data_IF_034877659512
#
_entry.id   IF_034877659512
#
_cell.length_a   1.000
_cell.length_b   1.000
_cell.length_c   1.000
_cell.angle_alpha   90.00
_cell.angle_beta   90.00
_cell.angle_gamma   90.00
#
_symmetry.space_group_name_H-M   'P 1'
#
loop_
_entity.id
_entity.type
_entity.pdbx_description
1 polymer ?
#
# COMPACT_ATOMS: atom_id res chain seq x y z
N UNK A 1 -48.83 16.55 -10.04
CA UNK A 1 -47.68 15.37 -9.25
C UNK A 1 -46.96 15.31 -10.68
N UNK A 2 -46.47 16.05 -11.30
CA UNK A 2 -45.53 16.17 -12.33
C UNK A 2 -43.98 15.54 -11.94
N UNK A 3 -44.00 14.24 -12.30
CA UNK A 3 -42.50 14.40 -12.10
C UNK A 3 -41.09 14.28 -13.40
N UNK A 4 -40.63 15.52 -13.49
CA UNK A 4 -39.95 15.93 -13.96
C UNK A 4 -38.49 15.06 -14.03
N UNK A 5 -38.05 13.35 -14.23
CA UNK A 5 -37.32 12.89 -14.56
C UNK A 5 -36.33 13.55 -15.75
N UNK A 6 -35.23 14.58 -15.32
CA UNK A 6 -34.02 14.70 -15.21
C UNK A 6 -33.47 13.61 -16.15
N UNK A 7 -33.29 12.94 -16.55
CA UNK A 7 -32.14 11.84 -17.29
C UNK A 7 -30.93 12.46 -17.45
N UNK A 8 -30.15 12.41 -17.24
CA UNK A 8 -29.01 12.82 -17.40
C UNK A 8 -28.23 11.93 -18.19
N UNK A 9 -28.76 11.33 -19.59
CA UNK A 9 -27.62 10.41 -20.11
C UNK A 9 -26.95 11.32 -21.00
N UNK A 10 -25.82 11.66 -20.02
CA UNK A 10 -24.73 12.16 -20.78
C UNK A 10 -23.66 10.82 -21.35
N UNK A 11 -24.39 10.73 -22.45
CA UNK A 11 -23.55 9.63 -23.51
C UNK A 11 -22.42 9.87 -24.07
N UNK A 12 -21.02 9.90 -22.70
CA UNK A 12 -20.19 9.65 -23.44
C UNK A 12 -19.69 8.78 -24.37
N UNK A 13 -20.07 8.85 -25.79
CA UNK A 13 -19.25 7.77 -26.48
C UNK A 13 -17.57 8.04 -25.85
N UNK A 14 -17.50 7.05 -25.45
CA UNK A 14 -16.09 6.57 -25.08
C UNK A 14 -15.65 5.79 -26.01
N UNK A 15 -14.83 7.10 -27.04
CA UNK A 15 -14.27 6.95 -28.00
C UNK A 15 -12.80 5.74 -27.47
N UNK A 16 -12.54 4.40 -28.74
CA UNK A 16 -11.46 4.07 -28.55
C UNK A 16 -10.24 4.32 -28.83
N UNK A 17 -9.29 4.05 -27.98
CA UNK A 17 -7.77 4.76 -28.09
C UNK A 17 -7.09 3.87 -29.32
N UNK A 18 -6.59 4.03 -30.03
CA UNK A 18 -6.10 3.33 -30.72
C UNK A 18 -4.11 3.76 -30.86
N UNK A 19 -3.58 2.38 -29.72
CA UNK A 19 -2.50 3.25 -29.20
C UNK A 19 -1.35 2.32 -29.31
N UNK A 20 -0.13 2.84 -29.66
CA UNK A 20 1.19 1.48 -29.71
C UNK A 20 1.87 1.94 -28.24
N UNK A 21 2.23 0.98 -27.67
CA UNK A 21 3.18 0.77 -26.52
C UNK A 21 4.35 -0.03 -26.62
N UNK A 22 5.44 0.97 -26.43
CA UNK A 22 6.96 0.05 -26.04
C UNK A 22 7.46 -0.24 -24.97
N UNK A 23 7.79 -1.33 -24.53
CA UNK A 23 8.34 -1.36 -23.29
C UNK A 23 9.92 -1.90 -23.30
N UNK A 24 10.32 -1.06 -22.49
CA UNK A 24 11.64 -1.22 -22.41
C UNK A 24 12.38 -2.25 -21.33
N UNK A 25 12.51 -3.64 -21.08
CA UNK A 25 12.50 -4.40 -19.94
C UNK A 25 14.09 -3.97 -19.89
N UNK A 26 14.52 -4.48 -18.86
CA UNK A 26 15.78 -3.66 -18.34
C UNK A 26 15.87 -4.89 -16.66
N UNK A 27 16.99 -4.89 -16.43
CA UNK A 27 17.56 -5.67 -15.25
C UNK A 27 17.86 -4.17 -14.25
N UNK A 28 18.03 -4.49 -12.87
CA UNK A 28 18.06 -3.66 -11.83
C UNK A 28 19.38 -2.44 -11.83
N UNK A 29 20.23 -2.68 -12.50
CA UNK A 29 21.53 -1.74 -13.64
C UNK A 29 21.41 -1.04 -14.73
N UNK A 30 20.11 -0.97 -15.24
CA UNK A 30 19.61 -0.35 -16.34
C UNK A 30 20.00 -1.23 -17.76
N UNK A 31 20.35 -2.41 -17.77
CA UNK A 31 21.10 -2.95 -18.62
C UNK A 31 19.43 -3.70 -19.26
N UNK A 32 19.29 -3.75 -20.85
CA UNK A 32 18.39 -4.29 -21.43
C UNK A 32 18.59 -6.01 -21.07
N UNK A 33 16.79 -6.54 -20.99
CA UNK A 33 16.95 -7.57 -20.67
C UNK A 33 16.37 -8.34 -21.36
N UNK A 34 16.94 -8.95 -22.70
CA UNK A 34 16.24 -10.21 -23.61
C UNK A 34 15.29 -11.22 -23.05
N UNK A 35 14.78 -11.77 -24.02
CA UNK A 35 13.46 -12.77 -24.21
C UNK A 35 12.59 -13.30 -22.97
N UNK A 36 12.49 -11.88 -22.11
CA UNK A 36 11.48 -11.28 -21.32
C UNK A 36 9.74 -11.61 -21.72
N UNK A 37 9.42 -12.97 -21.50
CA UNK A 37 7.74 -12.56 -22.25
C UNK A 37 7.43 -11.48 -21.54
N UNK A 38 6.72 -10.52 -22.76
CA UNK A 38 5.87 -9.63 -21.96
C UNK A 38 4.45 -10.03 -22.78
N UNK A 39 3.03 -9.24 -21.91
CA UNK A 39 1.76 -9.24 -22.64
C UNK A 39 1.33 -8.02 -22.44
N UNK A 40 0.68 -7.48 -23.28
CA UNK A 40 -0.05 -6.50 -23.11
C UNK A 40 -1.78 -6.85 -23.42
N UNK A 41 -2.41 -6.52 -23.04
CA UNK A 41 -4.24 -6.24 -22.58
C UNK A 41 -4.65 -5.25 -23.08
N UNK A 42 -5.22 -4.78 -24.14
CA UNK A 42 -5.78 -3.60 -24.33
C UNK A 42 -7.39 -4.40 -24.45
N UNK A 43 -8.00 -3.58 -23.02
CA UNK A 43 -9.53 -3.88 -22.59
C UNK A 43 -10.67 -3.08 -23.33
N UNK A 44 -11.73 -3.66 -23.43
CA UNK A 44 -12.67 -2.76 -24.03
C UNK A 44 -14.01 -3.34 -23.26
N UNK A 45 -14.95 -2.79 -23.40
CA UNK A 45 -16.39 -3.18 -22.55
C UNK A 45 -17.02 -4.22 -23.32
N UNK A 46 -16.99 -4.33 -24.44
CA UNK A 46 -17.45 -5.80 -24.85
C UNK A 46 -16.77 -6.79 -24.50
N UNK A 47 -17.18 -8.25 -23.52
CA UNK A 47 -16.80 -9.34 -23.13
C UNK A 47 -16.35 -10.00 -23.96
N UNK A 48 -14.85 -10.09 -24.55
CA UNK A 48 -14.26 -11.27 -25.22
C UNK A 48 -13.76 -10.31 -26.38
N UNK A 49 -14.05 -8.75 -26.45
CA UNK A 49 -13.16 -8.26 -27.53
C UNK A 49 -12.04 -7.97 -27.08
N UNK A 50 -11.38 -8.11 -26.14
CA UNK A 50 -10.02 -7.63 -25.85
C UNK A 50 -9.13 -7.83 -26.63
N UNK A 51 -8.01 -7.12 -27.06
CA UNK A 51 -7.20 -7.83 -27.88
C UNK A 51 -5.87 -7.86 -27.08
N UNK A 52 -5.29 -9.36 -27.05
CA UNK A 52 -3.63 -9.35 -26.07
C UNK A 52 -2.75 -9.80 -27.68
N UNK A 53 -1.87 -9.02 -27.05
CA UNK A 53 -0.49 -9.04 -27.78
C UNK A 53 0.18 -9.44 -26.41
N UNK A 54 1.03 -10.49 -27.26
CA UNK A 54 2.14 -11.21 -26.79
C UNK A 54 3.73 -11.46 -27.18
N UNK A 55 4.69 -11.56 -26.49
CA UNK A 55 5.81 -12.03 -27.27
C UNK A 55 6.86 -11.56 -26.23
N UNK A 56 8.42 -12.06 -26.86
CA UNK A 56 9.34 -11.76 -26.26
C UNK A 56 9.97 -10.38 -26.30
N UNK A 57 11.21 -10.08 -25.30
CA UNK A 57 11.62 -9.06 -25.70
C UNK A 57 13.05 -9.19 -26.59
N UNK A 58 13.18 -8.20 -27.51
CA UNK A 58 14.55 -8.49 -28.43
C UNK A 58 15.82 -8.45 -27.90
N UNK A 59 17.00 -8.28 -27.98
CA UNK A 59 18.35 -8.40 -27.46
C UNK A 59 18.46 -6.74 -27.13
N UNK A 60 17.50 -5.51 -27.62
CA UNK A 60 17.71 -4.45 -26.68
C UNK A 60 16.56 -3.88 -25.60
N UNK A 61 15.70 -5.19 -25.06
CA UNK A 61 15.14 -5.74 -24.04
C UNK A 61 13.85 -4.90 -24.52
N UNK A 62 13.28 -4.73 -25.96
CA UNK A 62 12.22 -3.94 -26.31
C UNK A 62 10.86 -5.22 -26.26
N UNK A 63 9.93 -4.61 -26.46
CA UNK A 63 8.78 -5.17 -27.05
C UNK A 63 8.10 -4.16 -27.75
N UNK A 64 7.15 -4.41 -28.27
CA UNK A 64 6.00 -3.23 -28.93
C UNK A 64 4.59 -3.99 -28.96
N UNK A 65 3.91 -3.39 -28.47
CA UNK A 65 2.52 -4.08 -28.99
C UNK A 65 1.71 -2.99 -29.55
N UNK A 66 0.97 -2.63 -30.43
CA UNK A 66 -0.52 -2.21 -30.86
C UNK A 66 -1.57 -2.87 -30.68
N UNK A 67 -2.41 -2.01 -30.16
CA UNK A 67 -4.11 -2.31 -30.15
C UNK A 67 -4.96 -1.20 -29.51
N UNK A 68 -6.13 -1.44 -29.71
CA UNK A 68 -7.41 -0.59 -29.33
C UNK A 68 -7.78 -0.91 -27.67
N UNK A 69 -7.87 0.50 -27.20
CA UNK A 69 -8.83 0.41 -25.65
C UNK A 69 -9.53 1.05 -25.43
N UNK A 70 -10.50 1.07 -25.00
CA UNK A 70 -11.37 1.84 -24.36
C UNK A 70 -11.43 1.69 -22.93
N UNK A 71 -11.12 0.77 -22.29
CA UNK A 71 -11.05 0.49 -20.86
C UNK A 71 -9.93 1.02 -20.08
N UNK A 72 -8.47 -0.18 -19.97
CA UNK A 72 -7.52 -0.27 -19.60
C UNK A 72 -6.19 -0.70 -20.29
N UNK A 73 -5.15 -0.70 -20.28
CA UNK A 73 -4.22 -1.50 -21.09
C UNK A 73 -3.73 -2.02 -19.41
N UNK A 74 -3.51 -2.82 -19.72
CA UNK A 74 -3.04 -4.12 -18.68
C UNK A 74 -1.61 -5.07 -19.44
N UNK A 75 -0.39 -4.86 -18.53
CA UNK A 75 0.81 -5.19 -18.78
C UNK A 75 1.52 -5.77 -18.22
N UNK A 76 1.70 -7.32 -18.57
CA UNK A 76 2.91 -7.73 -17.64
C UNK A 76 3.99 -8.16 -18.63
N UNK A 77 4.99 -8.54 -17.38
CA UNK A 77 6.23 -9.11 -17.76
C UNK A 77 7.12 -10.30 -16.80
N UNK A 78 7.28 -11.36 -17.55
CA UNK A 78 7.90 -12.03 -16.72
C UNK A 78 9.08 -12.85 -17.29
N UNK A 79 10.09 -13.06 -16.44
CA UNK A 79 11.23 -14.14 -17.17
C UNK A 79 11.82 -15.14 -15.82
N UNK A 80 12.38 -15.93 -16.29
CA UNK A 80 12.93 -16.94 -15.97
C UNK A 80 14.12 -16.52 -14.45
N UNK A 81 13.87 -16.31 -13.57
CA UNK A 81 14.77 -16.03 -12.45
C UNK A 81 14.48 -14.68 -11.77
N UNK A 82 13.18 -14.11 -11.93
CA UNK A 82 13.09 -13.22 -11.81
C UNK A 82 11.71 -12.52 -11.43
N UNK A 83 11.55 -11.64 -10.82
CA UNK A 83 9.91 -11.04 -10.29
C UNK A 83 9.08 -10.61 -11.30
N UNK A 84 7.71 -11.16 -11.41
CA UNK A 84 7.08 -10.93 -12.45
C UNK A 84 6.71 -9.41 -12.02
N UNK A 85 5.99 -8.52 -13.16
CA UNK A 85 5.65 -6.97 -13.14
C UNK A 85 4.15 -7.29 -13.73
N UNK A 86 3.62 -6.20 -13.19
CA UNK A 86 1.90 -6.06 -13.76
C UNK A 86 1.90 -4.60 -13.01
N UNK A 87 1.17 -3.95 -14.39
CA UNK A 87 0.54 -2.28 -14.41
C UNK A 87 -0.77 -2.66 -15.12
N UNK A 88 -1.38 -1.37 -14.50
CA UNK A 88 -2.22 -1.19 -15.30
C UNK A 88 -2.51 0.45 -16.00
N UNK A 89 -2.41 0.70 -17.17
CA UNK A 89 -2.44 2.13 -17.49
C UNK A 89 -4.41 2.36 -18.03
N UNK A 90 -4.32 3.80 -18.25
CA UNK A 90 -5.34 4.26 -18.52
C UNK A 90 -5.03 4.12 -20.20
N UNK A 91 -5.51 4.56 -21.11
CA UNK A 91 -5.64 4.04 -22.62
C UNK A 91 -5.29 5.59 -23.38
N UNK A 92 -4.67 5.87 -24.52
CA UNK A 92 -3.89 6.56 -24.89
C UNK A 92 -3.95 6.74 -26.10
N UNK A 93 -4.15 7.60 -26.88
CA UNK A 93 -4.08 7.74 -28.70
C UNK A 93 -2.50 7.65 -28.98
N UNK A 94 -1.57 8.69 -28.32
CA UNK A 94 -0.18 8.51 -28.64
C UNK A 94 0.47 7.71 -27.92
N UNK A 95 1.59 7.34 -28.66
CA UNK A 95 2.67 6.01 -28.14
C UNK A 95 3.14 5.97 -27.12
N UNK A 96 3.50 5.26 -26.22
CA UNK A 96 3.59 5.67 -25.20
C UNK A 96 5.11 4.85 -25.03
N UNK A 97 6.11 5.02 -24.36
CA UNK A 97 7.97 4.42 -23.84
C UNK A 97 7.12 3.94 -22.37
N UNK A 98 7.58 2.37 -21.95
CA UNK A 98 7.67 1.91 -20.77
C UNK A 98 8.62 1.79 -20.38
N UNK A 99 9.74 2.35 -19.39
CA UNK A 99 10.84 1.64 -19.09
C UNK A 99 10.39 0.72 -17.52
N UNK A 100 10.41 -0.74 -17.64
CA UNK A 100 10.04 -1.81 -16.45
C UNK A 100 10.82 -2.31 -16.19
N UNK A 101 11.70 -2.66 -14.34
CA UNK A 101 13.15 -3.00 -14.46
C UNK A 101 12.06 -4.35 -13.57
N UNK A 102 13.29 -5.46 -14.11
CA UNK A 102 12.51 -6.82 -13.51
C UNK A 102 13.71 -7.54 -12.68
N UNK A 103 13.06 -7.29 -11.45
CA UNK A 103 14.08 -7.48 -10.69
C UNK A 103 14.64 -8.92 -10.19
N UNK A 104 15.69 -9.65 -9.69
CA UNK A 104 16.07 -10.58 -9.93
C UNK A 104 15.74 -11.14 -8.62
N UNK A 105 15.09 -12.97 -8.85
CA UNK A 105 15.20 -13.65 -7.51
C UNK A 105 16.49 -13.99 -6.94
N UNK A 106 17.26 -13.78 -5.72
CA UNK A 106 18.15 -14.17 -5.35
C UNK A 106 18.23 -15.05 -4.01
N UNK A 107 18.02 -14.75 -3.19
CA UNK A 107 17.40 -15.68 -2.11
C UNK A 107 16.83 -14.76 -0.52
N UNK A 108 15.13 -15.56 -1.44
CA UNK A 108 14.06 -15.21 -0.53
C UNK A 108 14.04 -16.28 0.70
N UNK A 109 13.84 -15.48 1.68
CA UNK A 109 13.87 -16.17 3.78
C UNK A 109 12.49 -16.12 3.59
N UNK A 110 12.82 -17.11 4.99
CA UNK A 110 11.21 -16.95 5.49
C UNK A 110 11.39 -15.75 6.62
N UNK A 111 9.95 -14.79 6.53
CA UNK A 111 9.84 -14.20 6.99
C UNK A 111 8.78 -13.58 8.36
N UNK A 112 8.62 -13.38 9.33
CA UNK A 112 7.31 -12.93 10.19
C UNK A 112 6.27 -11.96 9.05
N UNK A 113 5.88 -12.30 8.35
CA UNK A 113 4.42 -11.42 7.53
C UNK A 113 3.21 -11.47 8.28
N UNK A 114 3.22 -9.93 8.94
CA UNK A 114 1.77 -9.55 9.40
C UNK A 114 0.72 -8.36 9.11
N UNK A 115 -0.21 -8.33 9.02
CA UNK A 115 -1.06 -6.97 8.74
C UNK A 115 -1.42 -6.87 10.28
N UNK A 116 -1.35 -5.29 10.73
CA UNK A 116 -1.92 -4.57 11.94
C UNK A 116 -3.05 -3.94 11.19
N UNK A 117 -4.48 -3.72 11.69
CA UNK A 117 -5.28 -2.86 11.22
C UNK A 117 -5.62 -2.30 12.31
N UNK A 118 -5.64 -0.54 12.76
CA UNK A 118 -6.30 0.13 13.87
C UNK A 118 -7.50 0.69 13.41
N UNK A 119 -8.74 0.03 13.85
CA UNK A 119 -9.62 0.89 13.80
C UNK A 119 -10.03 1.39 15.03
N UNK A 120 -10.49 2.85 15.08
CA UNK A 120 -10.81 3.69 15.50
C UNK A 120 -12.65 2.97 16.45
N UNK A 121 -12.34 2.08 17.42
CA UNK A 121 -13.79 1.76 17.73
C UNK A 121 -15.34 2.62 18.10
N UNK A 122 -16.07 1.76 18.61
CA UNK A 122 -17.04 2.36 19.00
C UNK A 122 -17.30 3.31 20.31
N UNK A 123 -16.11 4.09 20.56
CA UNK A 123 -15.99 5.26 21.86
C UNK A 123 -17.32 5.99 21.37
N UNK A 124 -17.92 6.83 23.05
CA UNK A 124 -18.45 7.71 22.11
C UNK A 124 -18.54 8.76 21.78
N UNK A 125 -18.82 9.52 20.91
CA UNK A 125 -18.76 10.38 19.72
C UNK A 125 -18.00 11.93 20.47
N UNK A 126 -17.06 11.96 20.37
CA UNK A 126 -16.76 13.81 21.69
C UNK A 126 -17.53 14.86 20.98
N UNK A 127 -17.19 15.91 21.16
CA UNK A 127 -17.72 16.78 20.37
C UNK A 127 -16.49 17.37 19.84
N UNK A 128 -16.76 18.16 18.64
CA UNK A 128 -16.43 19.10 17.60
C UNK A 128 -15.01 19.37 18.42
N UNK A 129 -13.58 19.48 17.80
CA UNK A 129 -12.32 20.27 18.46
C UNK A 129 -12.06 19.25 19.28
N UNK A 130 -12.27 18.14 19.80
CA UNK A 130 -11.38 17.11 20.65
C UNK A 130 -10.50 16.85 20.31
N UNK A 131 -9.34 16.41 21.08
CA UNK A 131 -7.99 15.82 20.17
C UNK A 131 -8.55 14.32 21.18
N UNK A 132 -8.81 13.42 20.58
CA UNK A 132 -8.73 11.91 20.61
C UNK A 132 -7.23 11.26 20.80
N UNK A 133 -6.52 10.95 21.40
CA UNK A 133 -4.85 10.19 21.29
C UNK A 133 -5.41 8.83 21.37
N UNK A 134 -4.58 7.94 20.99
CA UNK A 134 -4.35 6.44 21.17
C UNK A 134 -2.59 6.05 20.80
N UNK A 135 -2.14 4.74 21.54
CA UNK A 135 -1.24 4.75 21.22
C UNK A 135 -1.06 3.18 21.64
N UNK A 136 -0.06 2.50 20.50
CA UNK A 136 -0.09 0.81 19.89
C UNK A 136 1.41 0.92 20.60
N UNK A 137 1.86 -0.17 21.06
CA UNK A 137 3.03 -0.60 20.87
C UNK A 137 2.98 -2.22 20.13
N UNK A 138 3.86 -1.92 19.13
CA UNK A 138 3.59 -3.36 18.33
C UNK A 138 5.02 -4.50 18.64
N UNK A 139 4.82 -5.89 18.87
CA UNK A 139 5.76 -6.67 18.51
C UNK A 139 5.86 -7.28 17.01
N UNK A 140 6.79 -6.89 16.05
CA UNK A 140 6.69 -7.23 14.90
C UNK A 140 6.94 -8.48 14.60
N UNK A 141 7.82 -9.63 15.52
CA UNK A 141 8.36 -10.68 15.56
C UNK A 141 7.02 -11.73 16.02
N UNK A 142 6.40 -11.25 16.57
CA UNK A 142 4.92 -12.02 17.31
C UNK A 142 3.99 -11.65 16.36
N UNK A 143 3.96 -10.34 15.55
CA UNK A 143 2.89 -10.05 14.68
C UNK A 143 1.78 -9.42 15.94
N UNK A 144 1.67 -8.96 16.93
CA UNK A 144 0.85 -8.24 18.14
C UNK A 144 0.98 -7.07 18.94
N UNK A 145 0.08 -6.76 19.14
CA UNK A 145 0.51 -5.11 19.80
C UNK A 145 0.47 -5.69 21.40
N UNK A 146 1.53 -5.11 22.30
CA UNK A 146 1.56 -5.06 23.65
C UNK A 146 0.30 -5.09 24.42
N UNK A 147 0.26 -5.68 25.58
CA UNK A 147 -1.18 -5.43 26.47
C UNK A 147 -1.25 -3.85 26.94
N UNK A 148 -2.25 -3.48 26.71
CA UNK A 148 -3.95 -4.48 26.75
C UNK A 148 -4.24 -4.68 25.49
N UNK A 149 -3.92 -4.59 24.71
CA UNK A 149 -4.30 -4.92 23.11
C UNK A 149 -3.49 -6.06 22.37
N UNK A 150 -3.00 -7.03 22.85
CA UNK A 150 -2.46 -8.03 22.73
C UNK A 150 -1.64 -8.96 23.79
N UNK A 151 -0.66 -9.51 22.99
CA UNK A 151 0.15 -10.63 24.13
C UNK A 151 1.47 -10.71 23.54
N UNK A 152 2.20 -9.72 22.60
CA UNK A 152 3.29 -8.71 22.46
C UNK A 152 4.06 -8.88 23.62
N UNK A 153 5.06 -8.88 23.51
CA UNK A 153 6.06 -8.85 24.81
C UNK A 153 7.20 -7.94 24.83
N UNK A 154 7.86 -7.47 23.22
CA UNK A 154 8.79 -6.24 23.10
C UNK A 154 8.08 -5.13 21.91
N UNK A 155 8.05 -3.96 22.65
CA UNK A 155 7.81 -3.04 21.68
C UNK A 155 8.65 -2.75 20.59
N UNK A 156 8.52 -3.13 19.96
CA UNK A 156 9.83 -2.59 18.61
C UNK A 156 9.67 -1.30 17.73
N UNK A 157 8.23 -1.27 17.69
CA UNK A 157 7.69 0.28 17.25
C UNK A 157 6.37 0.77 18.28
N UNK A 158 6.24 2.37 18.33
CA UNK A 158 5.34 2.54 18.76
C UNK A 158 5.00 3.64 17.71
N UNK A 159 3.24 3.40 17.95
CA UNK A 159 2.43 3.95 16.84
C UNK A 159 1.09 4.76 18.00
N UNK A 160 1.74 6.31 17.84
CA UNK A 160 0.97 7.12 18.42
C UNK A 160 -0.04 7.86 17.07
N UNK A 161 -1.40 7.95 17.40
CA UNK A 161 -2.57 8.48 16.61
C UNK A 161 -3.48 9.33 17.29
N UNK A 162 -3.08 10.86 16.76
CA UNK A 162 -3.87 11.80 17.13
C UNK A 162 -4.66 12.02 16.14
N UNK A 163 -6.51 11.84 16.66
CA UNK A 163 -7.30 12.56 15.64
C UNK A 163 -8.33 13.68 15.93
N UNK A 164 -9.16 14.00 15.37
CA UNK A 164 -10.09 15.29 15.62
C UNK A 164 -11.04 15.38 15.03
N UNK A 165 -12.26 15.48 15.28
CA UNK A 165 -13.69 15.55 14.24
C UNK A 165 -14.02 17.01 14.54
N UNK A 166 -13.80 17.79 13.19
CA UNK A 166 -13.76 19.12 12.62
C UNK A 166 -15.43 19.43 12.49
N UNK A 167 -15.95 18.35 12.27
CA UNK A 167 -17.65 18.83 12.39
C UNK A 167 -18.37 18.17 10.91
N UNK A 168 -19.03 18.50 10.19
CA UNK A 168 -19.64 17.57 8.94
C UNK A 168 -19.39 18.59 7.39
N UNK A 169 -19.43 17.90 6.31
CA UNK A 169 -19.09 17.84 5.30
C UNK A 169 -20.10 18.82 4.41
N UNK A 170 -21.32 19.15 5.18
CA UNK A 170 -22.51 19.20 4.71
C UNK A 170 -22.72 20.42 5.62
N UNK A 171 -23.92 21.13 5.13
CA UNK A 171 -24.54 22.00 5.78
C UNK A 171 -26.17 21.36 6.65
N UNK A 172 -26.30 21.90 7.81
CA UNK A 172 -26.72 21.77 8.89
C UNK A 172 -28.34 20.79 8.07
N UNK A 173 -29.33 21.34 7.34
CA UNK A 173 -30.53 20.95 6.56
C UNK A 173 -29.97 19.87 5.85
N UNK A 174 -28.87 19.68 4.91
CA UNK A 174 -28.52 18.61 4.46
C UNK A 174 -28.16 17.27 5.61
N UNK A 175 -27.55 17.23 6.57
CA UNK A 175 -27.37 16.57 7.13
C UNK A 175 -28.59 16.24 8.04
N UNK A 176 -29.25 16.85 8.61
CA UNK A 176 -30.59 16.18 8.85
C UNK A 176 -31.18 15.34 7.59
N UNK A 177 -31.55 15.88 6.23
CA UNK A 177 -32.23 14.95 5.33
C UNK A 177 -31.34 13.99 5.03
N UNK A 178 -29.83 13.44 5.26
CA UNK A 178 -29.23 12.62 5.51
C UNK A 178 -29.53 11.76 6.42
N UNK A 179 -29.95 11.92 7.85
CA UNK A 179 -29.66 11.44 9.00
C UNK A 179 -31.48 11.27 9.22
N UNK A 180 -32.27 11.66 8.08
CA UNK A 180 -33.35 11.28 8.19
C UNK A 180 -33.69 9.69 7.88
N UNK A 181 -34.62 8.90 8.74
CA UNK A 181 -34.60 7.65 8.16
C UNK A 181 -35.37 7.48 6.79
N UNK A 182 -34.28 6.57 6.21
CA UNK A 182 -34.50 5.69 4.73
C UNK A 182 -34.78 4.49 5.45
N UNK A 183 -36.20 4.13 4.85
CA UNK A 183 -36.58 2.80 4.66
C UNK A 183 -37.14 2.23 6.19
N UNK A 184 -36.56 2.88 7.19
CA UNK A 184 -37.21 3.10 8.93
C UNK A 184 -36.02 2.92 9.15
N UNK A 185 -34.55 2.87 9.08
CA UNK A 185 -33.67 3.27 9.86
C UNK A 185 -33.07 4.50 9.44
N UNK A 186 -33.05 5.01 11.02
CA UNK A 186 -32.20 6.21 11.41
C UNK A 186 -30.78 6.03 11.31
N UNK A 187 -29.86 6.73 10.32
CA UNK A 187 -28.39 7.16 10.62
C UNK A 187 -27.64 7.39 11.97
N UNK A 188 -27.03 5.97 12.59
CA UNK A 188 -26.95 6.83 13.63
C UNK A 188 -25.57 7.55 14.17
N UNK A 189 -25.24 8.31 15.14
CA UNK A 189 -24.01 9.34 15.10
C UNK A 189 -22.53 9.11 14.77
N UNK A 190 -22.57 7.42 15.01
CA UNK A 190 -21.06 7.14 14.53
C UNK A 190 -21.06 6.72 12.67
N UNK A 191 -21.82 6.24 12.50
CA UNK A 191 -22.09 6.46 11.21
C UNK A 191 -22.11 7.43 10.37
N UNK A 192 -23.05 8.69 10.68
CA UNK A 192 -23.11 10.02 10.38
C UNK A 192 -21.54 11.01 10.04
N UNK A 193 -21.12 10.19 11.54
CA UNK A 193 -19.49 10.85 11.59
C UNK A 193 -18.44 10.12 10.52
N UNK A 194 -18.39 8.80 10.41
CA UNK A 194 -17.67 8.16 9.37
C UNK A 194 -18.02 8.50 7.71
N UNK A 195 -19.50 8.46 7.54
CA UNK A 195 -19.81 8.87 6.03
C UNK A 195 -19.24 10.12 5.40
N UNK A 196 -20.00 11.41 6.41
CA UNK A 196 -20.22 12.74 6.20
C UNK A 196 -19.14 13.51 7.33
N UNK A 197 -18.65 12.69 8.38
CA UNK A 197 -17.59 13.83 8.93
C UNK A 197 -16.51 14.44 8.21
N UNK A 198 -16.12 15.78 8.27
CA UNK A 198 -14.56 15.94 8.51
C UNK A 198 -13.63 15.98 9.66
N UNK A 199 -12.78 15.27 9.20
CA UNK A 199 -11.81 14.73 10.27
C UNK A 199 -10.33 15.38 9.55
N UNK A 200 -9.50 15.19 10.85
CA UNK A 200 -7.67 15.42 10.77
C UNK A 200 -7.37 14.27 11.92
N UNK A 201 -6.44 13.76 11.49
CA UNK A 201 -5.29 12.62 11.84
C UNK A 201 -4.04 13.23 12.18
N UNK A 202 -3.11 12.97 13.05
CA UNK A 202 -1.83 12.93 13.45
C UNK A 202 -1.12 11.34 13.32
N UNK A 203 -0.47 10.96 12.83
CA UNK A 203 0.09 9.68 13.16
C UNK A 203 1.61 9.77 13.10
N UNK A 204 2.46 9.09 14.36
CA UNK A 204 3.65 9.41 14.67
C UNK A 204 3.93 7.81 14.97
N UNK A 205 5.20 7.28 13.96
CA UNK A 205 5.88 5.88 14.41
C UNK A 205 7.17 6.49 14.79
N UNK A 206 7.21 5.49 15.69
CA UNK A 206 8.44 5.70 16.76
C UNK A 206 9.36 4.38 17.00
N UNK A 207 10.61 4.25 16.43
CA UNK A 207 10.70 3.26 16.93
C UNK A 207 11.78 3.24 18.11
N UNK A 208 11.96 2.67 19.16
CA UNK A 208 12.40 3.31 20.63
C UNK A 208 13.15 2.93 21.15
N UNK A 209 13.90 1.98 20.25
CA UNK A 209 15.54 1.59 20.82
C UNK A 209 16.58 2.36 19.70
N UNK A 210 17.44 3.16 20.95
CA UNK A 210 18.47 4.35 20.18
C UNK A 210 19.20 3.87 19.30
N UNK A 211 19.64 4.16 17.83
CA UNK A 211 20.25 3.85 16.77
C UNK A 211 19.20 3.05 16.08
N UNK A 212 17.63 2.41 16.18
CA UNK A 212 16.81 1.89 15.56
C UNK A 212 16.62 3.11 14.88
N UNK A 213 15.28 2.94 14.06
CA UNK A 213 14.17 3.69 12.89
C UNK A 213 14.02 3.03 11.62
N UNK A 214 13.65 3.81 10.66
CA UNK A 214 12.76 3.65 9.27
C UNK A 214 13.80 4.49 8.44
N UNK A 215 13.64 3.97 7.05
CA UNK A 215 14.15 4.73 6.25
C UNK A 215 12.85 4.43 5.19
N UNK A 216 12.51 5.79 4.11
CA UNK A 216 11.39 5.91 3.57
C UNK A 216 12.54 5.19 1.94
N UNK A 217 11.76 4.01 1.09
CA UNK A 217 12.52 3.75 0.15
C UNK A 217 10.86 4.63 -0.58
N UNK A 218 11.40 5.64 -1.99
CA UNK A 218 10.60 5.94 -3.18
C UNK A 218 11.38 6.04 -4.01
N UNK A 219 12.44 6.36 -4.10
CA UNK A 219 13.13 6.35 -5.75
C UNK A 219 13.14 4.82 -6.17
N UNK A 220 13.42 3.95 -5.38
CA UNK A 220 13.64 2.60 -5.55
C UNK A 220 12.04 1.58 -5.32
N UNK A 221 11.45 2.73 -4.93
CA UNK A 221 10.03 1.82 -4.93
C UNK A 221 9.36 1.24 -6.27
N UNK A 222 9.20 -0.03 -6.76
CA UNK A 222 8.88 -0.55 -7.93
C UNK A 222 7.06 -0.92 -7.69
N UNK A 223 5.96 -0.28 -7.51
CA UNK A 223 4.78 -0.41 -7.67
C UNK A 223 4.24 -1.89 -8.37
N UNK A 224 5.07 -1.65 -9.66
CA UNK A 224 4.34 -2.35 -11.13
C UNK A 224 5.18 -4.02 -10.63
N UNK A 225 6.06 -4.41 -9.52
CA UNK A 225 7.06 -5.14 -9.41
C UNK A 225 6.49 -6.33 -8.45
N UNK A 226 6.07 -7.50 -8.43
CA UNK A 226 5.99 -8.10 -7.20
C UNK A 226 7.18 -8.64 -5.86
N UNK A 227 8.27 -8.02 -6.70
CA UNK A 227 9.11 -7.33 -5.19
C UNK A 227 9.43 -5.79 -5.36
N UNK A 228 8.33 -5.05 -4.61
CA UNK A 228 8.16 -3.88 -4.82
C UNK A 228 9.77 -3.04 -3.66
N UNK A 229 10.15 -3.60 -3.25
CA UNK A 229 11.50 -2.73 -2.54
C UNK A 229 12.63 -3.73 -2.84
N UNK A 230 13.76 -2.95 -2.68
CA UNK A 230 15.15 -3.47 -2.48
C UNK A 230 15.34 -4.70 -1.77
N UNK A 231 15.91 -5.45 -2.05
CA UNK A 231 16.23 -6.78 -1.15
C UNK A 231 16.80 -6.85 0.14
N UNK A 232 17.39 -5.91 0.28
CA UNK A 232 18.67 -5.89 1.05
C UNK A 232 18.07 -3.77 1.77
N UNK A 233 17.68 -4.20 3.47
CA UNK A 233 17.63 -2.95 4.28
C UNK A 233 18.84 -2.22 3.83
N UNK A 234 18.71 -0.67 3.73
CA UNK A 234 20.20 -0.20 3.70
C UNK A 234 21.00 -0.32 5.14
N UNK A 235 22.48 0.04 5.31
CA UNK A 235 23.22 0.05 6.55
C UNK A 235 22.58 1.41 7.51
N UNK A 236 22.26 2.29 6.69
CA UNK A 236 22.58 3.87 7.39
C UNK A 236 21.37 4.60 7.08
N UNK A 237 20.97 5.86 7.57
CA UNK A 237 19.85 6.55 7.00
C UNK A 237 18.50 6.99 7.91
N UNK A 238 18.92 5.57 9.23
CA UNK A 238 17.37 5.34 9.81
C UNK A 238 17.24 6.47 10.71
N UNK A 239 15.99 7.06 10.47
CA UNK A 239 15.12 8.39 11.56
C UNK A 239 14.79 7.22 12.46
N UNK A 240 14.36 8.14 13.80
CA UNK A 240 14.06 7.21 15.06
C UNK A 240 12.10 7.29 15.30
N UNK A 241 12.04 8.79 14.28
CA UNK A 241 10.39 8.99 14.22
C UNK A 241 10.15 9.25 13.01
N UNK A 242 8.64 8.90 12.32
CA UNK A 242 8.50 9.44 11.19
C UNK A 242 6.74 9.81 11.57
N UNK A 243 6.09 11.34 11.20
CA UNK A 243 4.92 11.68 11.22
C UNK A 243 4.41 11.57 10.08
N UNK A 244 3.28 11.48 10.03
CA UNK A 244 2.16 11.83 8.78
C UNK A 244 0.82 12.44 9.62
N UNK A 245 0.41 13.30 8.29
CA UNK A 245 -0.98 14.67 9.08
C UNK A 245 -1.83 13.95 7.65
N UNK A 246 -3.26 13.52 8.41
CA UNK A 246 -4.28 13.46 7.37
C UNK A 246 -5.20 14.19 7.72
N UNK A 247 -5.96 15.13 6.63
CA UNK A 247 -7.24 15.45 6.65
C UNK A 247 -8.20 15.27 5.59
N UNK A 248 -9.53 15.02 5.96
CA UNK A 248 -10.57 14.91 5.18
C UNK A 248 -10.76 16.04 3.74
N UNK A 249 -10.84 15.22 2.76
CA UNK A 249 -11.29 16.37 1.36
C UNK A 249 -9.63 16.63 0.86
N UNK A 250 -8.68 16.35 1.75
CA UNK A 250 -7.44 16.38 1.65
C UNK A 250 -6.20 15.45 0.43
N UNK A 251 -5.56 15.46 -0.85
CA UNK A 251 -4.73 14.54 -1.21
C UNK A 251 -3.99 13.75 -0.02
N UNK A 252 -4.49 12.41 0.03
CA UNK A 252 -3.90 11.28 1.23
C UNK A 252 -4.93 11.63 2.08
N UNK A 253 -5.86 11.78 2.33
CA UNK A 253 -7.09 12.09 3.08
C UNK A 253 -8.32 10.68 2.83
N UNK A 254 -8.07 10.39 1.97
CA UNK A 254 -9.19 9.28 1.40
C UNK A 254 -9.00 8.13 0.95
N UNK A 255 -7.79 7.31 1.28
CA UNK A 255 -7.46 6.38 0.59
C UNK A 255 -6.18 6.96 -0.11
N UNK A 256 -4.69 6.29 0.21
CA UNK A 256 -3.44 6.19 -0.76
C UNK A 256 -4.33 5.28 -1.46
N UNK A 257 -4.60 5.03 -2.39
CA UNK A 257 -4.92 4.34 -3.86
C UNK A 257 -3.02 3.88 -3.86
N UNK A 258 -2.55 2.70 -3.47
CA UNK A 258 -0.80 2.32 -4.17
C UNK A 258 0.04 3.82 -3.37
N UNK A 259 0.79 3.59 -2.51
CA UNK A 259 1.33 4.28 -2.04
C UNK A 259 2.79 4.17 -2.43
N UNK A 260 3.46 4.99 -3.55
CA UNK A 260 4.62 4.57 -4.51
C UNK A 260 5.60 4.60 -3.39
N UNK A 261 5.66 3.95 -2.40
CA UNK A 261 6.77 4.10 -0.91
C UNK A 261 6.65 2.64 0.18
N UNK A 262 7.88 2.68 0.20
CA UNK A 262 7.69 1.17 1.61
C UNK A 262 8.48 2.00 2.33
N UNK A 263 8.92 1.62 3.47
CA UNK A 263 9.81 1.62 4.79
C UNK A 263 10.70 0.62 5.47
N UNK A 264 12.09 0.82 5.46
CA UNK A 264 12.83 -0.14 5.82
C UNK A 264 12.94 -0.33 7.61
N UNK A 265 12.97 -0.98 7.96
CA UNK A 265 12.98 -1.09 9.48
C UNK A 265 14.02 -1.21 10.28
N UNK A 266 14.82 -0.75 11.45
CA UNK A 266 15.91 -1.60 12.48
C UNK A 266 15.27 -1.31 13.80
N UNK A 267 15.11 -2.56 13.86
CA UNK A 267 14.78 -3.17 15.21
C UNK A 267 15.14 -3.97 16.04
N UNK A 268 15.28 -3.84 17.22
CA UNK A 268 15.69 -5.10 18.03
C UNK A 268 17.09 -4.93 17.66
N UNK A 269 18.42 -4.44 18.68
CA UNK A 269 19.57 -4.42 18.63
C UNK A 269 19.94 -5.76 19.68
N UNK A 270 21.13 -6.27 19.26
CA UNK A 270 21.02 -7.56 19.45
C UNK A 270 22.74 -7.03 20.28
N UNK A 271 22.70 -7.22 21.39
CA UNK A 271 23.98 -6.45 22.05
C UNK A 271 24.95 -7.90 22.42
N UNK A 272 26.48 -7.48 22.75
CA UNK A 272 27.46 -8.35 23.27
C UNK A 272 27.80 -8.16 24.70
N UNK A 273 28.46 -9.27 25.32
CA UNK A 273 28.70 -8.92 26.97
C UNK A 273 28.99 -7.97 27.39
N UNK A 274 29.59 -7.08 26.60
CA UNK A 274 29.43 -5.40 27.13
C UNK A 274 28.45 -4.30 27.01
N UNK A 275 27.29 -5.13 26.44
CA UNK A 275 26.12 -4.12 26.49
C UNK A 275 26.58 -3.31 24.87
N UNK A 276 27.35 -3.72 24.17
CA UNK A 276 27.71 -2.98 22.39
C UNK A 276 27.01 -3.54 21.46
N UNK A 277 26.29 -2.79 20.96
CA UNK A 277 25.48 -3.12 19.61
C UNK A 277 25.92 -3.57 18.48
N UNK A 278 26.16 -5.33 18.52
CA UNK A 278 26.85 -5.96 17.45
C UNK A 278 25.60 -6.22 16.03
N UNK A 279 24.28 -6.08 15.96
CA UNK A 279 23.89 -6.30 15.00
C UNK A 279 22.40 -5.86 15.42
N UNK A 280 21.53 -5.78 14.62
CA UNK A 280 20.39 -5.37 14.54
C UNK A 280 19.41 -6.29 13.62
N UNK A 281 17.89 -6.37 14.36
CA UNK A 281 16.89 -7.29 13.60
C UNK A 281 16.24 -6.05 11.66
N UNK A 282 15.91 -6.41 11.34
CA UNK A 282 15.39 -5.71 10.25
C UNK A 282 13.59 -6.00 9.52
N UNK A 283 13.20 -5.21 8.69
CA UNK A 283 12.04 -5.44 8.48
C UNK A 283 11.52 -4.64 7.48
N UNK A 284 10.48 -4.65 7.07
CA UNK A 284 9.64 -4.03 6.02
C UNK A 284 8.30 -3.47 6.01
N UNK A 285 7.88 -2.26 5.31
CA UNK A 285 6.26 -2.77 5.33
C UNK A 285 6.26 -1.90 3.66
N UNK A 286 5.35 -2.57 3.25
CA UNK A 286 5.04 -2.91 1.96
C UNK A 286 3.45 -2.22 1.82
N UNK A 287 3.68 -1.56 0.07
CA UNK A 287 2.31 -1.17 0.62
C UNK A 287 1.93 0.10 0.83
N UNK A 288 2.79 0.59 1.56
CA UNK A 288 2.79 2.04 2.33
C UNK A 288 2.57 1.74 3.77
N UNK A 289 1.71 2.97 4.15
CA UNK A 289 1.07 2.89 5.59
C UNK A 289 -0.26 3.46 4.88
N UNK A 290 -1.26 2.46 5.25
CA UNK A 290 -2.73 3.18 4.91
C UNK A 290 -3.28 4.11 5.87
N UNK A 291 -3.02 4.83 5.84
CA UNK A 291 -3.81 6.60 6.79
C UNK A 291 -4.79 6.76 6.44
N UNK A 292 -5.32 6.95 7.57
CA UNK A 292 -6.71 8.03 6.88
C UNK A 292 -7.29 9.05 8.08
N UNK A 293 -7.55 10.14 7.58
CA UNK A 293 -8.36 11.07 8.04
C UNK A 293 -8.98 10.82 9.62
N UNK A 294 -9.39 9.56 9.79
CA UNK A 294 -10.47 9.10 10.47
C UNK A 294 -9.70 8.54 11.78
N UNK A 295 -8.26 8.63 11.17
CA UNK A 295 -7.29 7.92 12.63
C UNK A 295 -6.86 6.37 12.43
N UNK A 296 -7.72 5.64 11.20
CA UNK A 296 -7.37 4.73 10.53
C UNK A 296 -6.03 4.18 10.12
N UNK A 297 -5.16 3.01 10.89
CA UNK A 297 -4.19 2.39 10.62
C UNK A 297 -3.91 1.17 9.69
N UNK A 298 -4.06 0.80 8.91
CA UNK A 298 -3.14 -0.11 8.00
C UNK A 298 -2.30 -0.46 7.90
N UNK A 299 -1.15 -1.72 8.01
CA UNK A 299 0.38 -1.60 7.66
C UNK A 299 0.19 -3.21 7.58
N UNK A 300 1.13 -3.41 6.74
CA UNK A 300 1.59 -4.93 6.09
C UNK A 300 3.61 -4.93 6.68
N UNK A 301 3.94 -5.83 7.85
CA UNK A 301 5.15 -5.89 8.57
C UNK A 301 5.56 -7.03 7.99
N UNK A 302 6.88 -7.37 6.82
CA UNK A 302 7.93 -8.47 7.07
C UNK A 302 8.71 -8.38 7.92
N UNK A 303 9.43 -8.91 8.61
CA UNK A 303 10.05 -8.93 9.74
C UNK A 303 10.94 -10.46 9.47
N UNK A 304 12.25 -9.95 9.86
CA UNK A 304 13.41 -10.69 9.53
C UNK A 304 13.75 -11.25 11.10
N UNK A 305 13.64 -12.48 11.61
CA UNK A 305 13.79 -13.32 12.98
C UNK A 305 15.82 -13.29 12.83
N UNK A 306 16.33 -12.88 11.37
CA UNK A 306 17.87 -13.50 11.53
C UNK A 306 18.52 -12.04 12.12
N UNK A 307 19.07 -11.80 12.93
CA UNK A 307 20.30 -10.38 13.34
C UNK A 307 21.02 -10.81 12.64
N UNK A 308 21.20 -9.30 12.32
CA UNK A 308 22.22 -8.86 11.36
C UNK A 308 22.01 -9.26 9.83
N UNK A 309 21.13 -9.92 9.17
CA UNK A 309 20.73 -9.88 7.96
C UNK A 309 20.00 -9.19 7.87
N UNK A 310 20.34 -8.42 6.52
CA UNK A 310 19.61 -7.19 5.76
C UNK A 310 18.61 -7.49 5.06
N UNK A 311 18.55 -9.15 4.49
CA UNK A 311 17.41 -9.51 3.40
C UNK A 311 16.33 -9.56 3.56
N UNK A 312 15.34 -8.95 3.04
CA UNK A 312 13.82 -9.08 3.20
C UNK A 312 13.09 -9.67 2.33
N UNK A 313 14.11 -9.91 1.20
CA UNK A 313 12.96 -10.93 -0.31
C UNK A 313 12.50 -11.58 0.62
N UNK A 314 11.44 -12.18 0.20
CA UNK A 314 10.01 -12.69 1.44
C UNK A 314 10.01 -14.18 -0.16
N UNK A 315 10.08 -14.97 0.86
CA UNK A 315 9.48 -16.26 0.45
C UNK A 315 8.13 -16.48 0.97
N UNK A 316 7.34 -16.33 -0.37
CA UNK A 316 5.58 -16.43 0.01
C UNK A 316 5.32 -18.10 0.19
N UNK A 317 6.18 -18.90 0.28
CA UNK A 317 5.76 -20.33 0.30
C UNK A 317 6.25 -20.38 2.30
N UNK A 318 6.94 -19.35 2.89
CA UNK A 318 7.26 -19.98 4.28
C UNK A 318 6.67 -18.10 5.26
N UNK A 319 5.66 -18.33 5.42
CA UNK A 319 5.72 -17.17 6.69
C UNK A 319 5.68 -18.07 7.52
N UNK A 320 6.36 -17.48 8.75
CA UNK A 320 7.02 -17.68 10.30
C UNK A 320 5.91 -17.37 11.14
N UNK A 321 4.77 -16.93 10.61
CA UNK A 321 3.55 -16.22 11.72
C UNK A 321 2.93 -17.33 12.24
N UNK A 322 2.15 -17.50 12.83
CA UNK A 322 1.28 -18.50 13.00
C UNK A 322 0.12 -18.42 11.80
N UNK A 323 -0.64 -19.59 11.08
CA UNK A 323 -1.79 -18.81 10.44
C UNK A 323 -2.98 -18.56 11.47
N UNK A 324 -2.97 -17.37 11.55
CA UNK A 324 -4.51 -16.41 11.60
C UNK A 324 -4.79 -15.53 10.42
N UNK A 325 -6.72 -16.44 10.56
CA UNK A 325 -7.39 -15.52 9.95
C UNK A 325 -6.60 -15.14 8.19
N UNK A 326 -7.30 -15.99 6.86
CA UNK A 326 -6.96 -16.04 5.85
C UNK A 326 -7.14 -14.25 5.34
N UNK A 327 -6.16 -13.70 5.22
CA UNK A 327 -6.22 -12.46 4.74
C UNK A 327 -5.15 -12.90 3.30
N UNK A 328 -6.28 -12.23 1.99
CA UNK A 328 -6.00 -12.22 0.69
C UNK A 328 -4.52 -11.48 0.29
N UNK A 329 -4.06 -10.78 1.61
CA UNK A 329 -2.45 -10.59 1.44
C UNK A 329 -1.43 -11.23 1.04
N UNK A 330 -1.54 -12.51 1.00
CA UNK A 330 -0.37 -13.36 1.24
C UNK A 330 0.04 -13.67 -0.12
N UNK A 331 -0.53 -13.31 -1.12
CA UNK A 331 -0.30 -12.75 -2.69
C UNK A 331 0.42 -11.48 -2.30
N UNK A 332 1.19 -11.47 -1.92
CA UNK A 332 2.24 -10.69 -2.95
C UNK A 332 1.71 -11.42 -4.35
N UNK A 333 1.55 -10.62 -5.77
CA UNK A 333 1.27 -11.30 -7.00
C UNK A 333 2.77 -12.08 -7.30
#
# INVERSE_FOLDING_TARGET
MIIRRILFLAGAVAGAFAGELRLLLVDESGRPFASALATVVFTTPELGAEQVRSGVSDPAGVFVARGTAIGRVLVRAEAPGRYPVELELPPADEPRELRLILREVRRPVALHVRRFRVEWGEAEPQPPGTVEIQTYELDLERGEALPPRGRGQRADVRVRIERQFLGWKFPPAVMAALRAPQGGVALGEADARFLHGRWQSRFELTVPERGGGLVEVSADYLAYSALSMPHLAPAQGYAPVRTWACRTGEPGGENLRKPERGYFLRVRPVRDGSGAIVAWHHAKLIAGLQLDARGELGLTVHFNPVAGDRNLEFDSARNLSAPGEPDDTTRQP
#
